data_IF_661221095145
#
_entry.id   IF_661221095145
#
_cell.length_a   1.000
_cell.length_b   1.000
_cell.length_c   1.000
_cell.angle_alpha   90.00
_cell.angle_beta   90.00
_cell.angle_gamma   90.00
#
_symmetry.space_group_name_H-M   'P 1'
#
loop_
_entity.id
_entity.type
_entity.pdbx_description
1 polymer ?
#
# COMPACT_ATOMS: atom_id res chain seq x y z
N UNK A 1 0.80 -5.52 19.52
CA UNK A 1 2.22 -5.02 19.53
C UNK A 1 3.03 -6.54 19.23
N UNK A 2 2.69 -7.20 18.01
CA UNK A 2 3.61 -8.58 17.89
C UNK A 2 4.80 -8.30 17.16
N UNK A 3 5.94 -8.36 18.21
CA UNK A 3 7.41 -7.71 18.09
C UNK A 3 8.07 -9.23 17.50
N UNK A 4 7.02 -10.31 16.96
CA UNK A 4 7.13 -11.78 16.25
C UNK A 4 8.64 -11.78 15.46
N UNK A 5 8.96 -10.42 15.18
CA UNK A 5 9.91 -10.30 13.95
C UNK A 5 11.42 -9.97 14.50
N UNK A 6 11.50 -9.63 15.60
CA UNK A 6 12.51 -8.59 16.58
C UNK A 6 13.46 -9.68 16.47
N UNK A 7 13.95 -10.24 16.14
CA UNK A 7 15.25 -11.26 15.72
C UNK A 7 15.44 -11.39 14.81
N UNK A 8 14.28 -10.60 12.98
CA UNK A 8 15.17 -10.48 12.40
C UNK A 8 16.52 -9.28 11.98
N UNK A 9 16.96 -9.27 11.41
CA UNK A 9 17.95 -7.95 10.81
C UNK A 9 17.48 -7.25 10.33
N UNK A 10 16.32 -7.91 9.73
CA UNK A 10 15.86 -6.77 8.42
C UNK A 10 14.20 -6.34 8.95
N UNK A 11 14.00 -6.67 10.34
CA UNK A 11 12.76 -6.26 10.97
C UNK A 11 13.00 -5.28 11.74
N UNK A 12 12.47 -3.90 11.55
CA UNK A 12 12.12 -2.58 11.83
C UNK A 12 11.20 -2.79 12.73
N UNK A 13 11.32 -1.88 13.86
CA UNK A 13 9.87 -2.07 15.15
C UNK A 13 9.43 -0.31 14.04
N UNK A 14 8.01 -0.41 13.63
CA UNK A 14 7.68 0.58 13.34
C UNK A 14 6.08 0.98 14.15
N UNK A 15 6.07 2.40 14.51
CA UNK A 15 4.51 2.86 15.23
C UNK A 15 4.37 3.80 13.99
N UNK A 16 2.95 3.30 13.39
CA UNK A 16 2.16 4.40 12.18
C UNK A 16 1.81 5.79 13.08
N UNK A 17 1.60 6.08 14.49
CA UNK A 17 1.49 6.65 15.28
C UNK A 17 2.57 8.18 15.39
N UNK A 18 3.48 7.77 15.07
CA UNK A 18 5.13 8.03 15.06
C UNK A 18 5.29 8.10 13.50
N UNK A 19 5.05 8.74 12.88
CA UNK A 19 5.32 8.15 11.47
C UNK A 19 6.63 8.22 10.46
N UNK A 20 7.27 9.47 11.10
CA UNK A 20 8.26 9.98 11.29
C UNK A 20 10.05 9.54 12.89
N UNK A 21 9.73 7.85 13.32
CA UNK A 21 10.21 7.52 14.31
C UNK A 21 10.59 6.37 13.94
N UNK A 22 10.98 6.31 12.82
CA UNK A 22 11.96 5.33 12.47
C UNK A 22 13.47 5.74 12.31
N UNK A 23 14.54 4.89 12.28
CA UNK A 23 15.68 5.47 12.34
C UNK A 23 16.38 5.95 11.61
N UNK A 24 16.86 7.13 11.44
CA UNK A 24 17.26 8.31 10.54
C UNK A 24 18.24 7.44 9.21
N UNK A 25 18.85 6.38 9.09
CA UNK A 25 19.48 5.95 8.23
C UNK A 25 18.59 5.15 7.19
N UNK A 26 17.42 4.93 7.44
CA UNK A 26 16.37 4.37 6.63
C UNK A 26 15.75 5.46 5.28
N UNK A 27 16.11 6.81 5.86
CA UNK A 27 16.36 8.08 5.07
C UNK A 27 16.41 8.11 3.45
N UNK A 28 15.71 8.21 2.47
CA UNK A 28 15.43 8.15 1.50
C UNK A 28 16.72 6.96 0.76
N UNK A 29 15.97 6.00 1.31
CA UNK A 29 17.25 4.64 0.95
C UNK A 29 16.31 3.73 0.17
N UNK A 30 15.14 4.02 -0.20
CA UNK A 30 13.79 2.68 -1.07
C UNK A 30 13.58 3.13 -1.95
N UNK A 31 13.93 2.44 -3.41
CA UNK A 31 13.26 2.94 -4.70
C UNK A 31 11.32 2.60 -4.43
N UNK A 32 11.26 1.37 -4.26
CA UNK A 32 9.62 1.23 -3.99
C UNK A 32 9.45 0.85 -2.55
N UNK A 33 7.95 1.50 -2.00
CA UNK A 33 8.10 1.44 -0.96
C UNK A 33 6.13 0.37 -1.07
N UNK A 34 6.21 -0.69 -0.43
CA UNK A 34 5.06 -1.39 -0.35
C UNK A 34 4.65 -1.50 0.73
N UNK A 35 3.13 -1.12 0.74
CA UNK A 35 1.93 -0.60 1.93
C UNK A 35 0.74 -1.41 2.34
N UNK A 36 0.63 -1.70 3.21
CA UNK A 36 -0.82 -2.76 4.00
C UNK A 36 -1.08 -2.21 5.12
N UNK A 37 -1.74 -1.13 5.62
CA UNK A 37 -1.82 -0.31 6.37
C UNK A 37 -2.60 -1.52 7.44
N UNK A 38 -3.32 -1.28 8.76
CA UNK A 38 -3.86 -2.07 9.92
C UNK A 38 -5.52 -1.37 9.75
N UNK A 39 -5.16 -0.06 8.89
CA UNK A 39 -6.45 0.60 9.04
C UNK A 39 -6.46 1.04 7.75
N UNK A 40 -8.01 1.38 7.07
CA UNK A 40 -7.63 2.04 5.48
C UNK A 40 -8.42 3.38 5.30
N UNK A 41 -8.48 4.09 7.14
CA UNK A 41 -8.71 5.25 7.13
C UNK A 41 -7.94 6.34 6.35
N UNK A 42 -8.68 7.92 6.06
CA UNK A 42 -7.80 8.86 5.77
C UNK A 42 -6.89 8.97 6.36
N UNK A 43 -7.01 8.82 7.68
CA UNK A 43 -6.07 9.65 8.90
C UNK A 43 -4.56 9.00 9.28
N UNK A 44 -5.03 7.33 8.70
CA UNK A 44 -4.06 6.55 8.83
C UNK A 44 -3.03 6.23 7.18
N UNK A 45 -3.73 6.85 6.16
CA UNK A 45 -2.94 6.75 4.97
C UNK A 45 -1.99 7.91 4.90
N UNK A 46 -2.56 9.28 5.26
CA UNK A 46 -1.98 10.40 5.49
C UNK A 46 -0.36 10.09 6.42
N UNK A 47 -0.40 9.48 7.47
CA UNK A 47 0.62 9.23 8.05
C UNK A 47 1.57 8.34 7.44
N UNK A 48 0.98 7.32 6.46
CA UNK A 48 1.56 6.59 5.74
C UNK A 48 2.59 6.93 4.71
N UNK A 49 1.43 8.31 3.78
CA UNK A 49 2.20 8.74 2.81
C UNK A 49 3.88 9.76 3.69
N UNK A 50 3.40 10.27 4.44
CA UNK A 50 4.44 11.26 5.47
C UNK A 50 5.64 9.81 5.38
N UNK A 51 5.51 8.73 6.22
CA UNK A 51 6.67 7.65 5.82
C UNK A 51 6.84 7.39 4.89
N UNK A 52 6.21 7.45 3.67
CA UNK A 52 6.65 6.79 2.51
C UNK A 52 7.89 7.60 1.86
N UNK A 53 7.30 9.36 1.95
CA UNK A 53 8.03 10.58 1.48
C UNK A 53 9.25 10.51 1.94
N UNK A 54 9.66 9.96 3.29
CA UNK A 54 10.38 9.91 4.09
C UNK A 54 11.51 8.62 3.72
N UNK A 55 10.84 7.70 3.49
CA UNK A 55 12.03 6.45 3.15
C UNK A 55 12.40 6.24 1.60
N UNK A 56 11.42 7.19 0.83
CA UNK A 56 11.84 6.75 -0.31
C UNK A 56 13.15 7.49 -1.47
N UNK A 57 14.00 6.62 -1.74
CA UNK A 57 14.53 7.90 -2.56
C UNK A 57 14.23 8.78 -3.75
N UNK A 58 13.34 9.38 -3.28
CA UNK A 58 12.71 10.82 -4.20
C UNK A 58 13.86 11.10 -4.75
N UNK A 59 14.05 11.03 -6.20
CA UNK A 59 14.94 11.95 -7.45
C UNK A 59 13.71 12.92 -7.82
N UNK A 60 14.06 13.90 -7.29
CA UNK A 60 12.83 15.09 -8.51
C UNK A 60 13.54 14.88 -9.54
N UNK A 61 12.58 14.86 -10.41
CA UNK A 61 10.94 14.69 -10.19
C UNK A 61 9.92 14.35 -10.40
N UNK A 62 10.61 12.78 -9.92
CA UNK A 62 10.34 11.84 -10.17
C UNK A 62 9.14 11.33 -7.90
N UNK A 63 7.88 11.43 -8.20
CA UNK A 63 7.24 10.84 -7.04
C UNK A 63 7.63 9.35 -6.54
N UNK A 64 8.11 8.99 -5.26
CA UNK A 64 8.32 7.84 -5.01
C UNK A 64 7.34 6.68 -5.51
N UNK A 65 8.13 5.54 -5.70
CA UNK A 65 7.35 4.23 -6.69
C UNK A 65 6.68 3.68 -5.26
N UNK A 66 5.12 3.21 -5.60
CA UNK A 66 4.38 3.02 -4.19
C UNK A 66 3.42 1.20 -4.97
N UNK A 67 3.71 0.44 -3.85
CA UNK A 67 2.76 -0.33 -4.37
C UNK A 67 1.77 -0.46 -2.91
N UNK A 68 0.49 -0.59 -2.82
CA UNK A 68 -0.44 -0.26 -1.64
C UNK A 68 -1.92 -1.19 -2.49
N UNK A 69 -2.15 -1.42 -0.82
CA UNK A 69 -3.59 -2.41 -0.93
C UNK A 69 -4.94 -1.39 0.05
N UNK A 70 -5.93 -1.46 -0.77
CA UNK A 70 -7.05 -0.77 -0.14
C UNK A 70 -8.41 -1.39 -1.00
N UNK A 71 -9.46 -0.64 0.00
CA UNK A 71 -10.88 -1.03 -1.20
C UNK A 71 -10.72 0.01 -2.30
N UNK A 72 -11.20 -0.10 -3.59
CA UNK A 72 -11.65 0.67 -4.36
C UNK A 72 -11.87 2.22 -4.18
N UNK A 73 -12.87 2.44 -3.08
CA UNK A 73 -13.56 3.30 -3.03
C UNK A 73 -12.28 4.59 -2.49
N UNK A 74 -11.08 3.88 -2.29
CA UNK A 74 -9.89 5.29 -1.66
C UNK A 74 -9.81 5.09 -3.14
N UNK A 75 -9.83 5.08 -4.24
CA UNK A 75 -8.70 5.71 -5.20
C UNK A 75 -8.98 7.10 -5.79
N UNK A 76 -9.69 7.78 -4.95
CA UNK A 76 -9.68 8.94 -5.03
C UNK A 76 -8.52 9.99 -4.36
N UNK A 77 -8.46 8.83 -2.67
CA UNK A 77 -7.69 9.30 -1.79
C UNK A 77 -5.75 8.62 -2.33
N UNK A 78 -6.22 7.46 -2.79
CA UNK A 78 -4.52 7.05 -3.21
C UNK A 78 -3.95 7.96 -4.12
N UNK A 79 -4.91 8.19 -5.03
CA UNK A 79 -4.20 9.03 -6.25
C UNK A 79 -3.89 10.40 -5.69
N UNK A 80 -4.48 11.05 -5.10
CA UNK A 80 -4.24 12.24 -3.89
C UNK A 80 -3.26 11.87 -2.99
N UNK A 81 -2.87 11.22 -2.51
CA UNK A 81 -1.70 10.79 -2.05
C UNK A 81 -0.31 10.60 -2.36
N UNK A 82 -0.32 9.40 -3.25
CA UNK A 82 1.10 8.98 -3.89
C UNK A 82 1.00 8.64 -5.50
N UNK A 83 0.08 9.31 -5.82
CA UNK A 83 -0.12 9.37 -7.21
C UNK A 83 -0.39 8.03 -7.90
N UNK A 84 -1.03 6.78 -7.09
CA UNK A 84 -1.17 5.49 -7.54
C UNK A 84 -2.65 5.63 -8.16
N UNK A 85 -2.88 4.15 -9.23
CA UNK A 85 -4.26 4.03 -9.35
C UNK A 85 -4.40 2.16 -9.49
N UNK A 86 -5.46 1.91 -9.05
CA UNK A 86 -5.84 0.50 -8.87
C UNK A 86 -5.56 -0.25 -10.29
N UNK A 87 -5.03 -1.29 -9.90
CA UNK A 87 -4.40 -2.63 -10.49
C UNK A 87 -5.65 -3.51 -10.93
N UNK A 88 -5.56 -4.31 -12.25
CA UNK A 88 -6.21 -5.41 -12.68
C UNK A 88 -5.79 -7.00 -11.79
N UNK A 89 -4.98 -7.07 -11.00
CA UNK A 89 -4.47 -7.87 -9.91
C UNK A 89 -5.40 -7.23 -8.66
N UNK A 90 -5.84 -8.54 -8.30
CA UNK A 90 -6.80 -7.87 -6.65
C UNK A 90 -6.34 -9.17 -5.76
N UNK A 91 -6.04 -8.68 -4.36
CA UNK A 91 -5.38 -9.58 -3.19
C UNK A 91 -6.49 -10.68 -2.79
N UNK A 92 -6.39 -12.06 -3.01
CA UNK A 92 -7.70 -13.15 -3.08
C UNK A 92 -7.45 -13.16 -1.43
N UNK A 93 -8.66 -12.61 -0.44
CA UNK A 93 -8.74 -12.27 1.00
C UNK A 93 -10.13 -13.27 1.14
N UNK A 94 -9.70 -15.26 1.62
CA UNK A 94 -10.79 -15.72 1.84
C UNK A 94 -11.47 -14.51 2.93
N UNK A 95 -12.94 -15.52 3.10
CA UNK A 95 -14.35 -14.64 4.08
C UNK A 95 -13.97 -13.08 4.66
N UNK A 96 -13.31 -12.15 3.25
CA UNK A 96 -13.81 -11.04 3.50
C UNK A 96 -14.99 -10.23 2.81
N UNK A 97 -16.22 -9.71 3.18
CA UNK A 97 -17.55 -9.37 2.40
C UNK A 97 -16.79 -8.17 1.53
N UNK A 98 -15.38 -7.76 1.53
CA UNK A 98 -15.65 -6.52 0.68
C UNK A 98 -14.34 -6.89 -0.16
N UNK A 99 -14.18 -6.94 -1.38
CA UNK A 99 -12.85 -6.68 -2.50
C UNK A 99 -11.56 -5.97 -2.12
N UNK A 100 -10.71 -6.16 -1.71
CA UNK A 100 -9.47 -5.15 -2.06
C UNK A 100 -8.94 -5.30 -3.17
N UNK A 101 -8.59 -4.12 -3.65
CA UNK A 101 -7.64 -3.97 -4.98
C UNK A 101 -6.39 -3.25 -4.40
N UNK A 102 -5.95 -3.53 -5.32
CA UNK A 102 -4.21 -3.17 -5.60
C UNK A 102 -3.53 -1.98 -6.30
N UNK A 103 -3.24 -1.10 -5.58
CA UNK A 103 -2.51 0.38 -6.44
C UNK A 103 -0.88 0.65 -6.90
N UNK A 104 -1.10 1.11 -8.08
CA UNK A 104 0.82 1.34 -8.11
C UNK A 104 0.55 2.51 -9.09
N UNK A 105 2.11 3.06 -8.78
CA UNK A 105 1.84 4.26 -9.91
C UNK A 105 3.05 4.07 -10.98
N UNK A 106 3.82 2.48 -11.25
CA UNK A 106 4.55 2.25 -11.88
C UNK A 106 4.35 1.05 -12.87
N UNK A 107 4.41 0.58 -13.96
CA UNK A 107 4.16 -0.60 -14.94
C UNK A 107 4.78 -1.46 -14.01
N UNK A 108 3.58 -2.56 -14.23
CA UNK A 108 3.76 -3.74 -14.09
C UNK A 108 2.91 -4.89 -14.46
N UNK A 109 3.53 -5.72 -15.67
CA UNK A 109 2.73 -6.50 -16.48
C UNK A 109 2.02 -7.64 -15.07
N UNK A 110 2.54 -8.18 -14.61
CA UNK A 110 1.57 -9.35 -13.31
C UNK A 110 0.77 -7.95 -12.75
N UNK A 111 0.92 -6.70 -12.45
CA UNK A 111 -0.09 -6.69 -11.54
C UNK A 111 -1.39 -5.72 -12.79
N UNK A 112 -0.85 -5.90 -14.08
CA UNK A 112 -1.95 -5.35 -15.29
C UNK A 112 -2.86 -6.41 -16.00
N UNK A 113 -2.66 -7.21 -15.01
CA UNK A 113 -3.49 -8.64 -14.82
C UNK A 113 -4.30 -9.06 -14.01
N UNK A 114 -5.55 -9.68 -14.11
CA UNK A 114 -6.68 -10.26 -13.30
C UNK A 114 -5.58 -11.78 -12.94
N UNK A 115 -5.79 -12.29 -11.53
CA UNK A 115 -5.47 -12.95 -10.71
C UNK A 115 -6.78 -14.55 -10.95
N UNK A 116 -5.87 -15.41 -11.02
CA UNK A 116 -6.82 -16.68 -11.21
C UNK A 116 -7.27 -17.16 -9.81
N UNK A 117 -7.06 -16.57 -8.77
CA UNK A 117 -7.50 -16.82 -7.27
C UNK A 117 -9.19 -15.95 -6.97
N UNK A 118 -9.37 -14.95 -7.25
CA UNK A 118 -10.36 -13.85 -7.67
C UNK A 118 -11.49 -14.75 -8.53
N UNK A 119 -12.58 -15.90 -7.57
CA UNK A 119 -13.47 -16.20 -8.47
C UNK A 119 -14.87 -15.55 -8.12
N UNK A 120 -15.31 -15.89 -9.60
CA UNK A 120 -16.40 -14.96 -9.93
C UNK A 120 -17.81 -13.96 -8.68
N UNK A 121 -17.35 -15.24 -7.61
CA UNK A 121 -18.45 -14.54 -6.89
C UNK A 121 -17.92 -13.14 -5.75
N UNK A 122 -16.63 -13.16 -5.96
CA UNK A 122 -15.63 -12.31 -5.25
C UNK A 122 -15.72 -10.43 -6.51
N UNK A 123 -15.41 -11.03 -7.09
CA UNK A 123 -15.86 -9.99 -8.54
C UNK A 123 -16.93 -9.02 -8.33
N UNK A 124 -18.42 -9.85 -7.87
CA UNK A 124 -19.41 -9.25 -8.01
C UNK A 124 -19.76 -8.59 -6.50
N UNK A 125 -18.92 -8.02 -5.59
CA UNK A 125 -18.76 -7.50 -4.57
C UNK A 125 -18.82 -6.12 -5.05
N UNK A 126 -18.37 -5.41 -6.15
CA UNK A 126 -18.45 -4.17 -6.77
C UNK A 126 -20.15 -3.60 -6.88
N UNK A 127 -20.63 -3.32 -5.86
CA UNK A 127 -21.74 -2.43 -6.27
C UNK A 127 -21.58 -1.38 -6.54
N UNK A 128 -21.81 -0.84 -7.55
CA UNK A 128 -22.33 0.44 -7.84
C UNK A 128 -22.80 1.24 -6.99
N UNK A 129 -22.06 2.30 -6.14
CA UNK A 129 -22.90 3.53 -5.93
C UNK A 129 -23.17 4.61 -6.56
#
# INVERSE_FOLDING_TARGET
DSKAWSSDARYVYFDYNHPLGFDESLRNSFDVVVIDPPFITREVWEKYAQTTEALATATSPSPPLVLATTVHENAPLMKELFDVTPTAFQPSIPNLVYQYACFTNFPCDRLAQPNEEITSDQSSAVKPY
#
